data_IF_140759474331
#
_entry.id   IF_140759474331
#
_cell.length_a   1.000
_cell.length_b   1.000
_cell.length_c   1.000
_cell.angle_alpha   90.00
_cell.angle_beta   90.00
_cell.angle_gamma   90.00
#
_symmetry.space_group_name_H-M   'P 1'
#
loop_
_entity.id
_entity.type
_entity.pdbx_description
1 polymer ?
#
# COMPACT_ATOMS: atom_id res chain seq x y z
N UNK A 1 13.61 3.30 -20.83
CA UNK A 1 13.58 4.54 -20.31
C UNK A 1 12.24 4.75 -20.53
N UNK A 2 11.38 4.34 -22.15
CA UNK A 2 10.20 4.71 -23.04
C UNK A 2 9.12 3.93 -22.32
N UNK A 3 9.25 2.93 -21.60
CA UNK A 3 8.10 2.42 -20.89
C UNK A 3 7.45 2.77 -19.43
N UNK A 4 8.13 3.66 -19.33
CA UNK A 4 7.38 4.22 -18.29
C UNK A 4 6.57 5.96 -18.41
N UNK A 5 6.57 6.35 -19.64
CA UNK A 5 5.68 7.56 -19.99
C UNK A 5 3.92 7.31 -20.06
N UNK A 6 3.25 7.60 -19.44
CA UNK A 6 1.74 7.85 -19.45
C UNK A 6 1.30 7.47 -20.27
N UNK A 7 0.31 6.61 -21.13
CA UNK A 7 -0.64 6.45 -22.42
C UNK A 7 -1.03 8.00 -22.60
N UNK A 8 -1.79 8.62 -21.52
CA UNK A 8 -1.93 9.79 -21.63
C UNK A 8 -1.64 10.45 -20.39
N UNK A 9 -0.79 11.37 -20.75
CA UNK A 9 -0.45 12.48 -19.77
C UNK A 9 -1.35 13.60 -19.01
N UNK A 10 -2.56 13.59 -19.84
CA UNK A 10 -3.56 14.28 -18.84
C UNK A 10 -4.80 13.38 -18.29
N UNK A 11 -4.33 12.69 -17.69
CA UNK A 11 -5.51 11.55 -17.09
C UNK A 11 -4.85 11.37 -15.81
N UNK A 12 -5.70 11.17 -14.95
CA UNK A 12 -5.68 11.53 -13.44
C UNK A 12 -5.11 10.45 -12.96
N UNK A 13 -3.88 9.81 -12.39
CA UNK A 13 -3.17 8.56 -11.32
C UNK A 13 -3.43 7.49 -12.51
N UNK A 14 -2.84 7.27 -13.48
CA UNK A 14 -3.23 6.38 -14.46
C UNK A 14 -3.06 4.70 -13.92
N UNK A 15 -1.91 4.93 -13.51
CA UNK A 15 -1.02 3.78 -12.37
C UNK A 15 -1.96 3.32 -11.40
N UNK A 16 -2.25 4.29 -10.47
CA UNK A 16 -2.91 3.93 -9.41
C UNK A 16 -4.43 3.33 -9.78
N UNK A 17 -4.87 4.04 -10.75
CA UNK A 17 -6.80 3.69 -11.13
C UNK A 17 -6.49 2.29 -12.12
N UNK A 18 -5.08 2.10 -12.99
CA UNK A 18 -5.08 0.54 -13.43
C UNK A 18 -4.51 -0.81 -12.18
N UNK A 19 -4.29 -0.09 -11.19
CA UNK A 19 -3.94 -1.41 -9.94
C UNK A 19 -5.54 -1.38 -9.58
N UNK A 20 -5.93 -0.43 -8.68
CA UNK A 20 -7.26 -0.32 -8.17
C UNK A 20 -8.49 -1.14 -9.33
N UNK A 21 -8.53 -0.55 -10.67
CA UNK A 21 -8.79 -1.69 -11.49
C UNK A 21 -9.01 -3.34 -11.45
N UNK A 22 -7.59 -3.75 -11.59
CA UNK A 22 -7.38 -5.08 -11.63
C UNK A 22 -7.80 -5.68 -10.23
N UNK A 23 -8.07 -5.08 -8.94
CA UNK A 23 -8.06 -5.29 -7.76
C UNK A 23 -10.17 -5.16 -7.68
N UNK A 24 -10.68 -4.86 -8.48
CA UNK A 24 -12.01 -5.20 -8.60
C UNK A 24 -12.82 -3.33 -8.45
N UNK A 25 -12.08 -2.49 -8.23
CA UNK A 25 -12.52 -1.50 -8.47
C UNK A 25 -12.64 -0.62 -9.80
N UNK A 26 -14.07 -0.22 -9.87
CA UNK A 26 -14.53 0.14 -11.33
C UNK A 26 -15.07 1.69 -11.06
N UNK A 27 -14.89 3.02 -11.14
CA UNK A 27 -14.91 4.43 -11.53
C UNK A 27 -16.78 4.02 -11.97
N UNK A 28 -16.81 2.83 -12.75
CA UNK A 28 -18.26 3.67 -13.58
C UNK A 28 -19.12 2.53 -13.32
N UNK A 29 -19.27 1.59 -12.05
CA UNK A 29 -20.40 1.01 -11.84
C UNK A 29 -19.99 0.83 -10.44
N UNK A 30 -21.44 0.31 -9.42
CA UNK A 30 -20.82 0.65 -7.73
C UNK A 30 -20.76 -0.41 -7.48
N UNK A 31 -21.10 -2.03 -8.30
CA UNK A 31 -20.63 -3.28 -7.53
C UNK A 31 -19.25 -3.08 -7.00
N UNK A 32 -18.92 -3.97 -6.26
CA UNK A 32 -17.49 -4.92 -5.78
C UNK A 32 -17.40 -5.71 -6.66
N UNK A 33 -16.26 -6.00 -7.34
CA UNK A 33 -15.70 -7.00 -8.28
C UNK A 33 -15.75 -8.08 -7.45
N UNK A 34 -15.75 -9.05 -8.30
CA UNK A 34 -15.27 -10.49 -7.12
C UNK A 34 -13.89 -10.70 -7.09
N UNK A 35 -13.02 -10.30 -7.53
CA UNK A 35 -11.96 -10.21 -7.04
C UNK A 35 -11.41 -9.99 -5.98
N UNK A 36 -11.83 -8.98 -5.20
CA UNK A 36 -11.84 -8.50 -3.84
C UNK A 36 -12.23 -9.63 -2.50
N UNK A 37 -13.20 -10.62 -2.99
CA UNK A 37 -13.71 -11.68 -2.13
C UNK A 37 -12.44 -12.31 -2.39
N UNK A 38 -12.02 -13.13 -3.71
CA UNK A 38 -11.16 -13.95 -3.43
C UNK A 38 -9.96 -13.18 -2.76
N UNK A 39 -9.36 -12.77 -3.03
CA UNK A 39 -8.25 -11.77 -2.29
C UNK A 39 -8.43 -11.72 -0.62
N UNK A 40 -9.83 -11.79 -0.05
CA UNK A 40 -10.30 -12.03 1.34
C UNK A 40 -10.31 -13.66 1.67
N UNK A 41 -11.00 -14.48 0.54
CA UNK A 41 -10.86 -15.93 0.56
C UNK A 41 -9.20 -16.17 1.14
N UNK A 42 -7.96 -15.55 0.24
CA UNK A 42 -7.04 -16.12 0.12
C UNK A 42 -6.51 -15.87 1.65
N UNK A 43 -6.61 -14.56 2.46
CA UNK A 43 -6.14 -14.45 3.60
C UNK A 43 -7.19 -14.80 4.62
N UNK A 44 -8.11 -15.45 4.43
CA UNK A 44 -9.11 -16.11 5.77
C UNK A 44 -8.15 -17.84 5.59
N UNK A 45 -8.27 -18.48 4.41
CA UNK A 45 -8.00 -19.61 4.16
C UNK A 45 -6.51 -19.62 4.26
N UNK A 46 -5.88 -19.29 3.84
CA UNK A 46 -4.58 -19.06 4.24
C UNK A 46 -3.45 -18.03 5.27
N UNK A 47 -3.97 -17.70 6.30
CA UNK A 47 -3.48 -16.82 7.50
C UNK A 47 -4.42 -16.92 8.21
N UNK A 48 -5.64 -16.59 8.06
CA UNK A 48 -6.48 -16.11 9.81
C UNK A 48 -6.52 -17.91 10.22
N UNK A 49 -7.35 -18.52 9.57
CA UNK A 49 -7.71 -20.11 9.94
C UNK A 49 -6.22 -20.88 10.59
N UNK A 50 -5.23 -20.74 9.62
CA UNK A 50 -4.15 -21.43 10.01
C UNK A 50 -3.85 -20.60 11.57
N UNK A 51 -3.38 -19.48 11.42
CA UNK A 51 -3.10 -18.96 12.94
C UNK A 51 -3.73 -18.94 13.80
N UNK A 52 -5.09 -18.84 13.75
CA UNK A 52 -6.33 -18.65 15.50
C UNK A 52 -6.54 -20.46 15.66
N UNK A 53 -6.76 -20.88 15.02
CA UNK A 53 -7.10 -22.36 14.69
C UNK A 53 -6.34 -23.52 15.47
N UNK A 54 -5.10 -23.18 15.33
CA UNK A 54 -3.93 -24.22 15.36
C UNK A 54 -3.01 -23.84 16.63
N UNK A 55 -2.45 -24.89 17.40
CA UNK A 55 -2.02 -24.46 18.80
C UNK A 55 -0.13 -23.84 17.51
N UNK A 56 0.41 -23.18 18.63
CA UNK A 56 2.36 -22.68 18.77
C UNK A 56 2.34 -23.63 19.57
N UNK A 57 3.80 -23.95 18.73
CA UNK A 57 5.05 -24.96 19.93
C UNK A 57 5.56 -24.17 20.63
N UNK A 58 6.01 -22.63 21.11
CA UNK A 58 6.39 -21.92 21.71
C UNK A 58 6.02 -20.76 21.50
N UNK A 59 6.47 -19.92 22.48
CA UNK A 59 6.10 -18.91 22.95
C UNK A 59 6.18 -18.29 21.93
N UNK A 60 7.72 -18.05 21.66
CA UNK A 60 8.24 -17.01 20.75
C UNK A 60 7.66 -17.20 19.41
N UNK A 61 7.21 -18.62 18.93
CA UNK A 61 6.65 -18.41 17.60
C UNK A 61 5.38 -17.67 17.63
N UNK A 62 4.44 -17.86 19.21
CA UNK A 62 3.16 -17.55 19.03
C UNK A 62 3.20 -16.20 18.93
N UNK A 63 4.24 -15.43 19.51
CA UNK A 63 4.48 -13.69 19.29
C UNK A 63 4.66 -13.71 18.06
N UNK A 64 5.43 -13.61 17.10
CA UNK A 64 6.24 -14.09 15.60
C UNK A 64 4.73 -13.98 14.68
N UNK A 65 4.13 -15.18 15.71
CA UNK A 65 2.69 -15.16 14.51
C UNK A 65 1.53 -14.56 14.30
N UNK A 66 1.26 -13.77 15.83
CA UNK A 66 0.63 -13.26 16.03
C UNK A 66 1.07 -11.42 14.92
N UNK A 67 1.98 -10.96 15.37
CA UNK A 67 2.73 -9.85 14.75
C UNK A 67 2.25 -10.50 13.48
N UNK A 68 2.81 -11.42 12.54
CA UNK A 68 2.40 -11.58 11.15
C UNK A 68 0.99 -11.26 10.84
N UNK A 69 -0.01 -12.25 11.91
CA UNK A 69 -1.69 -11.58 11.24
C UNK A 69 -1.79 -10.31 11.68
N UNK A 70 -1.62 -9.51 12.53
CA UNK A 70 -1.76 -8.16 12.40
C UNK A 70 -1.62 -7.45 11.37
N UNK A 71 -0.20 -8.07 11.00
CA UNK A 71 0.35 -6.93 9.68
C UNK A 71 -0.71 -7.88 8.54
N UNK A 72 -0.95 -8.94 8.03
CA UNK A 72 -1.21 -9.36 6.97
C UNK A 72 -2.93 -8.58 7.23
N UNK A 73 -3.43 -8.62 8.19
CA UNK A 73 -4.39 -8.04 8.76
C UNK A 73 -4.73 -6.66 8.08
N UNK A 74 -4.27 -5.99 8.33
CA UNK A 74 -4.15 -4.76 7.87
C UNK A 74 -4.01 -4.53 6.17
N UNK A 75 -2.95 -5.40 5.86
CA UNK A 75 -2.88 -5.46 3.82
C UNK A 75 -4.32 -5.73 3.58
N UNK A 76 -4.86 -7.04 4.04
CA UNK A 76 -5.99 -7.44 3.21
C UNK A 76 -7.11 -6.86 3.38
N UNK A 77 -7.70 -6.61 4.94
CA UNK A 77 -9.03 -6.41 5.70
C UNK A 77 -8.33 -4.57 5.29
N UNK A 78 -7.34 -4.08 5.06
CA UNK A 78 -7.03 -2.47 4.86
C UNK A 78 -7.27 -2.20 3.38
N UNK A 79 -7.00 -3.05 2.24
CA UNK A 79 -7.55 -2.99 1.00
C UNK A 79 -9.11 -3.19 0.76
N UNK A 80 -9.59 -4.17 1.60
CA UNK A 80 -10.92 -4.48 1.64
C UNK A 80 -11.78 -3.27 2.28
N UNK A 81 -11.05 -2.66 3.29
CA UNK A 81 -11.91 -1.18 3.85
C UNK A 81 -11.77 -0.03 2.95
N UNK A 82 -10.95 -0.16 2.26
CA UNK A 82 -10.35 1.15 1.19
C UNK A 82 -11.00 1.04 -0.02
N UNK A 83 -11.44 0.17 -0.55
CA UNK A 83 -12.05 -0.30 -1.49
C UNK A 83 -13.73 -0.58 -0.90
N UNK A 84 -13.80 -0.92 -0.08
CA UNK A 84 -15.69 -1.08 0.54
C UNK A 84 -15.71 0.78 0.75
N UNK A 85 -15.33 1.28 1.25
CA UNK A 85 -15.28 3.28 1.40
C UNK A 85 -15.74 3.67 -0.28
N UNK A 86 -15.89 2.82 -1.45
CA UNK A 86 -15.73 3.33 -2.93
C UNK A 86 -16.84 4.13 -3.06
N UNK A 87 -17.59 4.68 -2.33
CA UNK A 87 -18.55 5.97 -2.62
C UNK A 87 -17.75 7.09 -2.68
N UNK A 88 -16.93 7.40 -1.26
CA UNK A 88 -16.46 8.90 -1.14
C UNK A 88 -15.21 8.91 -2.00
N UNK A 89 -14.45 7.80 -1.97
CA UNK A 89 -13.54 7.52 -2.72
C UNK A 89 -14.02 7.99 -4.22
N UNK A 90 -14.74 7.33 -4.44
CA UNK A 90 -15.41 7.58 -6.62
C UNK A 90 -15.78 9.57 -6.61
N UNK A 91 -16.17 10.23 -5.45
CA UNK A 91 -16.61 11.34 -5.59
C UNK A 91 -15.14 12.26 -5.60
N UNK A 92 -14.49 11.53 -4.50
CA UNK A 92 -13.19 12.58 -4.75
C UNK A 92 -12.57 12.53 -5.85
N UNK A 93 -11.99 11.43 -7.13
CA UNK A 93 -11.85 10.94 -7.95
C UNK A 93 -12.25 11.95 -8.58
N UNK A 94 -13.77 11.78 -8.78
CA UNK A 94 -14.80 12.76 -10.00
C UNK A 94 -14.55 13.91 -10.06
N UNK A 95 -14.25 14.98 -8.66
CA UNK A 95 -13.81 15.91 -8.00
C UNK A 95 -12.89 16.33 -8.42
N UNK A 96 -11.78 15.74 -8.42
CA UNK A 96 -10.07 16.12 -9.11
C UNK A 96 -10.39 16.00 -10.45
N UNK A 97 -11.12 14.89 -11.17
CA UNK A 97 -11.04 14.84 -12.34
C UNK A 97 -12.20 15.81 -13.20
N UNK A 98 -13.00 16.49 -12.77
CA UNK A 98 -13.90 17.45 -13.08
C UNK A 98 -12.70 19.23 -12.81
N UNK A 99 -12.16 19.18 -12.02
CA UNK A 99 -11.38 20.12 -11.64
C UNK A 99 -10.07 20.14 -13.14
N UNK A 100 -9.33 18.69 -13.32
CA UNK A 100 -8.34 18.90 -13.82
C UNK A 100 -8.59 19.01 -15.32
N UNK A 101 -10.26 18.92 -16.02
CA UNK A 101 -10.99 19.01 -17.19
C UNK A 101 -11.31 20.43 -17.19
N UNK A 102 -11.65 21.25 -16.53
CA UNK A 102 -12.00 22.79 -16.35
C UNK A 102 -10.41 23.11 -16.55
N UNK A 103 -9.41 23.08 -15.89
CA UNK A 103 -7.92 23.21 -16.24
C UNK A 103 -7.16 23.22 -17.83
N UNK A 104 -7.30 21.95 -18.19
CA UNK A 104 -7.55 21.94 -19.35
C UNK A 104 -8.16 22.59 -20.38
N UNK A 105 -9.75 23.00 -20.01
CA UNK A 105 -10.49 23.20 -20.99
C UNK A 105 -10.44 25.10 -21.23
N UNK A 106 -10.40 25.70 -19.99
CA UNK A 106 -9.26 27.33 -19.99
C UNK A 106 -8.21 27.36 -20.62
N UNK A 107 -7.53 25.91 -20.60
CA UNK A 107 -6.51 26.22 -21.57
C UNK A 107 -6.10 25.85 -23.22
N UNK A 108 -7.03 25.49 -23.40
CA UNK A 108 -7.96 25.53 -24.91
C UNK A 108 -8.02 26.92 -25.78
N UNK A 109 -8.53 27.84 -24.97
CA UNK A 109 -8.75 29.39 -25.40
C UNK A 109 -6.81 29.89 -25.10
N UNK A 110 -6.05 29.83 -24.22
CA UNK A 110 -5.15 30.52 -24.01
C UNK A 110 -3.66 29.85 -23.91
N UNK A 111 -2.85 29.80 -24.88
CA UNK A 111 -1.32 29.11 -25.75
C UNK A 111 -0.84 28.45 -24.72
N UNK A 112 -0.53 28.81 -23.32
CA UNK A 112 -0.03 27.88 -22.37
C UNK A 112 -0.47 28.59 -20.87
N UNK A 113 -1.18 27.89 -20.26
CA UNK A 113 -1.18 28.69 -19.29
C UNK A 113 -0.06 27.25 -17.77
N UNK A 114 0.36 28.85 -17.31
CA UNK A 114 1.12 28.11 -16.48
C UNK A 114 0.50 26.56 -15.09
N UNK A 115 -0.48 26.56 -14.65
CA UNK A 115 -1.10 25.76 -14.39
C UNK A 115 -1.25 24.25 -14.84
N UNK A 116 -1.41 24.14 -16.61
CA UNK A 116 -1.37 23.33 -17.21
C UNK A 116 -0.20 22.55 -16.99
N UNK A 117 0.67 23.15 -17.67
CA UNK A 117 2.14 22.74 -17.40
C UNK A 117 2.43 22.04 -16.02
N UNK A 118 2.53 22.96 -15.10
CA UNK A 118 2.59 22.21 -13.80
C UNK A 118 2.28 21.13 -13.66
N UNK A 119 0.31 20.51 -14.08
CA UNK A 119 -0.49 19.47 -13.77
C UNK A 119 -0.06 18.76 -14.92
N UNK A 120 0.89 18.08 -15.94
CA UNK A 120 0.76 17.62 -16.49
C UNK A 120 2.70 17.29 -16.20
N UNK A 121 3.62 17.94 -15.50
CA UNK A 121 4.61 17.48 -15.06
C UNK A 121 4.47 17.01 -13.96
N UNK A 122 3.26 16.86 -13.13
CA UNK A 122 2.78 16.53 -11.73
C UNK A 122 2.43 14.73 -12.10
N UNK A 123 1.93 15.15 -12.95
CA UNK A 123 0.98 13.64 -13.88
C UNK A 123 2.05 12.64 -14.04
N UNK A 124 3.27 13.03 -14.77
CA UNK A 124 4.55 12.33 -15.46
C UNK A 124 5.18 12.08 -14.15
N UNK A 125 5.24 12.94 -13.24
CA UNK A 125 6.48 12.50 -12.29
C UNK A 125 5.11 11.61 -10.86
N UNK A 126 4.50 11.33 -10.93
CA UNK A 126 3.74 10.98 -10.20
C UNK A 126 3.21 9.25 -10.86
N UNK A 127 3.60 8.96 -12.14
CA UNK A 127 3.48 7.92 -13.00
C UNK A 127 5.15 7.32 -12.90
N UNK A 128 6.04 8.25 -12.73
CA UNK A 128 7.39 7.66 -12.59
C UNK A 128 7.61 7.33 -11.13
N UNK A 129 7.63 7.98 -10.45
CA UNK A 129 7.59 7.40 -8.99
C UNK A 129 6.59 6.33 -8.51
N UNK A 130 5.56 6.31 -9.24
CA UNK A 130 4.66 4.88 -8.80
C UNK A 130 5.39 3.70 -9.50
N UNK A 131 5.90 3.92 -10.61
CA UNK A 131 6.76 2.71 -11.21
C UNK A 131 7.88 2.49 -10.48
N UNK A 132 8.71 3.68 -10.20
CA UNK A 132 9.91 3.14 -9.27
C UNK A 132 9.49 2.44 -8.02
N UNK A 133 8.33 3.09 -7.00
CA UNK A 133 8.02 2.51 -6.11
C UNK A 133 7.91 0.71 -6.30
N UNK A 134 7.05 0.49 -7.13
CA UNK A 134 6.41 -0.72 -7.64
C UNK A 134 7.69 -1.23 -7.67
N UNK A 135 8.65 -1.44 -8.67
CA UNK A 135 10.35 -1.85 -9.19
C UNK A 135 10.43 -1.83 -7.59
N UNK A 136 10.77 -0.96 -7.24
CA UNK A 136 11.77 -0.90 -5.54
C UNK A 136 10.89 -2.39 -4.70
N UNK A 137 9.89 -2.32 -4.43
CA UNK A 137 8.99 -3.09 -3.16
C UNK A 137 9.03 -5.06 -4.25
N UNK A 138 9.23 -4.63 -5.24
CA UNK A 138 9.14 -5.85 -5.83
C UNK A 138 10.80 -6.95 -5.57
N UNK A 139 11.46 -5.54 -5.56
CA UNK A 139 13.04 -6.11 -5.20
C UNK A 139 12.62 -6.78 -3.96
N UNK A 140 12.72 -5.65 -2.93
CA UNK A 140 12.59 -6.09 -2.11
C UNK A 140 11.86 -7.17 -1.50
N UNK A 141 10.76 -7.66 -1.85
CA UNK A 141 9.79 -8.40 -2.02
C UNK A 141 10.39 -9.95 -2.35
N UNK A 142 11.09 -9.83 -3.42
CA UNK A 142 12.35 -11.01 -4.01
C UNK A 142 13.14 -11.23 -2.72
N UNK A 143 14.09 -10.13 -2.42
CA UNK A 143 14.93 -10.21 -1.27
C UNK A 143 14.42 -10.87 -0.15
N UNK A 144 13.68 -10.38 0.47
CA UNK A 144 12.42 -10.98 1.65
C UNK A 144 12.33 -12.84 1.15
N UNK A 145 12.19 -13.29 0.27
CA UNK A 145 11.45 -14.40 -0.03
C UNK A 145 12.71 -15.24 -0.22
N UNK A 146 13.67 -14.86 -0.70
CA UNK A 146 15.59 -15.42 -0.38
C UNK A 146 15.79 -15.77 0.29
N UNK A 147 15.79 -14.99 1.57
CA UNK A 147 16.57 -14.85 3.00
C UNK A 147 15.91 -16.67 3.67
N UNK A 148 14.73 -16.96 3.73
CA UNK A 148 14.24 -17.94 4.33
C UNK A 148 14.90 -19.25 3.50
N UNK A 149 14.84 -19.18 2.11
CA UNK A 149 15.36 -20.07 0.98
C UNK A 149 16.91 -20.41 1.61
N UNK A 150 18.08 -19.69 1.53
CA UNK A 150 18.83 -19.26 1.79
C UNK A 150 19.35 -19.64 3.03
N UNK A 151 18.83 -19.62 4.25
CA UNK A 151 18.83 -19.96 5.94
C UNK A 151 18.73 -21.70 5.56
N UNK A 152 17.60 -22.39 5.02
CA UNK A 152 17.15 -23.46 4.71
C UNK A 152 18.28 -24.01 4.00
N UNK A 153 18.99 -23.58 3.16
CA UNK A 153 20.17 -24.36 2.40
C UNK A 153 21.82 -24.09 2.74
N UNK A 154 21.64 -23.42 3.78
CA UNK A 154 22.89 -23.29 4.76
C UNK A 154 22.68 -24.53 6.07
N UNK A 155 21.64 -24.87 6.65
CA UNK A 155 21.32 -25.28 7.44
C UNK A 155 21.84 -27.03 6.93
N UNK A 156 21.00 -27.56 5.77
CA UNK A 156 20.96 -28.73 5.67
C UNK A 156 22.64 -28.37 5.10
N UNK A 157 23.78 -27.64 5.04
CA UNK A 157 25.02 -27.89 4.14
C UNK A 157 25.61 -28.43 5.92
N UNK A 158 25.46 -27.43 6.54
CA UNK A 158 26.17 -27.63 7.79
C UNK A 158 25.87 -28.82 8.91
N UNK A 159 24.61 -29.26 8.53
CA UNK A 159 24.17 -30.66 9.17
C UNK A 159 25.14 -31.88 8.31
N UNK A 160 25.03 -31.82 7.10
CA UNK A 160 26.29 -32.28 6.20
C UNK A 160 27.72 -33.02 6.70
N UNK A 161 27.88 -31.68 6.52
CA UNK A 161 29.56 -31.72 7.16
C UNK A 161 29.86 -32.09 8.41
N UNK A 162 28.58 -31.39 9.98
CA UNK A 162 28.23 -32.09 10.89
C UNK A 162 28.29 -33.88 11.46
N UNK A 163 27.71 -34.25 10.53
CA UNK A 163 27.05 -35.76 10.05
C UNK A 163 28.39 -36.57 9.74
N UNK A 164 29.48 -36.29 9.37
CA UNK A 164 30.78 -37.04 9.21
C UNK A 164 31.51 -37.36 10.81
N UNK A 165 30.86 -36.80 11.80
CA UNK A 165 31.01 -36.59 13.20
C UNK A 165 30.34 -37.57 14.39
N UNK A 166 29.31 -38.07 14.14
CA UNK A 166 28.12 -38.65 14.51
C UNK A 166 27.25 -38.29 16.11
N UNK A 167 26.59 -37.28 15.30
CA UNK A 167 25.52 -36.86 16.05
C UNK A 167 24.46 -36.47 14.62
N UNK A 168 23.33 -37.30 14.49
CA UNK A 168 22.13 -37.29 14.01
C UNK A 168 21.17 -36.27 14.69
N UNK A 169 21.46 -34.62 14.07
CA UNK A 169 20.02 -33.99 14.86
C UNK A 169 19.32 -33.96 13.55
N UNK A 170 18.10 -33.82 13.78
CA UNK A 170 17.02 -33.95 12.76
C UNK A 170 16.57 -32.56 12.27
N UNK A 171 16.84 -32.35 10.61
CA UNK A 171 16.48 -31.23 9.86
C UNK A 171 15.76 -30.43 10.06
N UNK A 172 15.97 -29.03 10.77
CA UNK A 172 15.17 -28.10 11.20
C UNK A 172 14.53 -27.43 9.94
N UNK A 173 13.48 -26.88 9.53
CA UNK A 173 13.14 -25.70 8.07
C UNK A 173 12.60 -25.26 8.69
N UNK A 174 13.04 -23.61 7.66
CA UNK A 174 12.57 -22.32 8.37
C UNK A 174 11.62 -21.78 7.30
N UNK A 175 10.31 -21.91 7.56
CA UNK A 175 9.46 -21.29 6.95
C UNK A 175 9.40 -19.95 6.52
N UNK A 176 8.36 -19.56 5.75
CA UNK A 176 8.72 -17.84 5.24
C UNK A 176 7.20 -17.43 5.76
N UNK A 177 6.47 -17.94 6.81
CA UNK A 177 5.61 -17.71 7.76
C UNK A 177 5.35 -18.87 8.64
N UNK A 178 5.73 -17.97 9.82
CA UNK A 178 5.10 -18.78 11.53
C UNK A 178 4.09 -19.41 11.35
N UNK A 179 3.78 -20.85 10.57
CA UNK A 179 2.34 -21.21 10.65
C UNK A 179 2.28 -22.81 10.65
N UNK A 180 1.67 -23.46 11.63
CA UNK A 180 0.76 -24.55 11.43
C UNK A 180 -0.35 -25.04 10.40
N UNK A 181 0.23 -25.67 9.15
CA UNK A 181 -0.87 -25.41 8.60
C UNK A 181 -1.77 -26.42 8.33
N UNK A 182 -3.09 -26.74 8.95
CA UNK A 182 -3.72 -27.77 8.28
C UNK A 182 -3.33 -29.38 8.70
N UNK A 183 -2.82 -29.59 9.95
CA UNK A 183 -2.05 -30.72 10.06
C UNK A 183 -0.87 -31.15 9.54
N UNK A 184 -0.35 -30.63 8.50
CA UNK A 184 0.58 -31.11 7.53
C UNK A 184 1.99 -30.68 8.64
N UNK A 185 2.74 -31.63 8.08
CA UNK A 185 4.08 -31.74 9.35
C UNK A 185 4.87 -30.68 8.23
N UNK A 186 5.12 -29.46 8.58
CA UNK A 186 6.10 -29.08 7.33
C UNK A 186 7.31 -28.25 8.24
N UNK A 187 8.04 -28.78 9.26
CA UNK A 187 9.01 -29.06 10.07
C UNK A 187 9.75 -29.99 10.14
N UNK A 188 9.43 -31.09 9.38
CA UNK A 188 9.79 -32.01 9.63
C UNK A 188 9.85 -33.17 8.13
N UNK A 189 8.73 -32.51 7.52
CA UNK A 189 8.71 -33.47 5.96
C UNK A 189 9.14 -32.49 5.08
N UNK A 190 9.89 -33.05 3.67
CA UNK A 190 10.07 -31.88 3.12
C UNK A 190 8.86 -32.02 1.99
N UNK A 191 8.04 -32.72 2.00
CA UNK A 191 6.73 -32.61 1.06
C UNK A 191 5.85 -31.51 1.79
N UNK A 192 5.57 -31.56 3.05
CA UNK A 192 5.02 -30.46 3.98
C UNK A 192 5.48 -28.80 3.83
N UNK A 193 6.62 -29.15 3.77
CA UNK A 193 7.52 -27.83 3.35
C UNK A 193 7.27 -27.24 2.28
N UNK A 194 7.94 -28.13 1.03
CA UNK A 194 7.18 -27.42 -0.40
C UNK A 194 5.69 -27.10 -0.66
N UNK A 195 4.64 -27.84 -0.04
CA UNK A 195 3.79 -27.31 -0.57
C UNK A 195 2.99 -26.40 0.72
N UNK A 196 3.66 -25.89 1.56
CA UNK A 196 3.47 -24.90 2.13
C UNK A 196 4.15 -23.45 1.63
N UNK A 197 5.30 -23.69 1.23
CA UNK A 197 6.08 -23.19 0.68
C UNK A 197 5.14 -21.79 -1.07
N UNK A 198 4.98 -22.72 -1.40
CA UNK A 198 4.20 -22.33 -2.73
C UNK A 198 3.02 -21.62 -2.24
N UNK A 199 2.45 -22.01 -1.24
CA UNK A 199 0.88 -21.53 -0.98
C UNK A 199 1.31 -20.34 -0.26
N UNK A 200 2.50 -19.90 0.60
CA UNK A 200 2.87 -18.44 0.97
C UNK A 200 3.29 -17.72 0.19
N UNK A 201 4.14 -18.35 -1.28
CA UNK A 201 4.89 -17.43 -1.98
C UNK A 201 3.23 -16.96 -3.07
N UNK A 202 2.12 -17.54 -2.84
CA UNK A 202 1.04 -17.07 -3.71
C UNK A 202 0.52 -15.83 -2.95
N UNK A 203 0.28 -16.66 -1.42
CA UNK A 203 -0.44 -15.60 -0.67
C UNK A 203 0.74 -14.38 -0.57
N UNK A 204 1.92 -14.03 -0.45
CA UNK A 204 2.90 -12.82 -0.25
C UNK A 204 2.38 -12.37 -1.69
N UNK A 205 2.68 -12.81 -2.26
CA UNK A 205 2.20 -12.03 -3.94
C UNK A 205 0.85 -11.06 -4.09
N UNK A 206 0.09 -11.89 -3.59
CA UNK A 206 -1.64 -10.56 -3.25
C UNK A 206 -1.14 -10.04 -2.14
N UNK A 207 -0.79 -10.66 -0.94
CA UNK A 207 -0.33 -9.17 0.16
C UNK A 207 0.60 -7.96 0.08
N UNK A 208 1.77 -8.82 -0.98
CA UNK A 208 2.78 -7.39 -2.02
C UNK A 208 1.87 -6.40 -2.48
N UNK A 209 1.11 -7.09 -3.71
CA UNK A 209 -0.30 -6.31 -4.41
C UNK A 209 -0.99 -5.22 -3.76
N UNK A 210 -1.87 -6.01 -3.14
CA UNK A 210 -2.51 -5.25 -2.09
C UNK A 210 -2.05 -4.23 -1.19
N UNK A 211 -0.98 -4.25 -0.80
CA UNK A 211 -0.17 -3.38 -0.39
C UNK A 211 0.35 -2.38 -0.63
N UNK A 212 0.45 -2.47 -2.06
CA UNK A 212 1.27 -1.32 -2.77
C UNK A 212 0.04 -0.70 -3.95
N UNK A 213 -0.90 -1.26 -3.73
CA UNK A 213 -2.44 -0.44 -4.29
C UNK A 213 -2.51 0.18 -3.39
N UNK A 214 -2.61 -0.16 -2.04
CA UNK A 214 -3.64 0.74 -1.29
C UNK A 214 -2.53 1.82 -1.37
N UNK A 215 -1.43 1.79 -0.66
CA UNK A 215 -0.48 3.02 -1.09
C UNK A 215 -0.24 3.94 -1.56
N UNK A 216 -0.07 3.21 -3.22
CA UNK A 216 0.10 4.08 -4.16
C UNK A 216 -0.96 4.97 -4.41
N UNK A 217 -2.23 4.47 -3.94
CA UNK A 217 -3.47 5.24 -4.09
C UNK A 217 -3.63 6.41 -3.66
N UNK A 218 -3.16 6.14 -2.07
CA UNK A 218 -3.35 7.34 -0.88
C UNK A 218 -2.37 7.98 -1.41
N UNK A 219 -0.41 7.59 -1.49
CA UNK A 219 0.01 8.58 -1.93
C UNK A 219 -0.49 9.95 -3.40
N UNK A 220 -0.91 9.00 -4.40
CA UNK A 220 -1.58 9.56 -5.71
C UNK A 220 -2.24 10.60 -4.92
N UNK A 221 -3.28 10.15 -4.73
CA UNK A 221 -4.67 11.29 -4.17
C UNK A 221 -3.94 12.57 -3.25
N UNK A 222 -3.13 11.98 -2.11
CA UNK A 222 -2.77 13.36 -1.41
C UNK A 222 -1.91 14.45 -2.31
N UNK A 223 -0.94 14.15 -3.17
CA UNK A 223 -0.57 14.66 -4.30
C UNK A 223 -1.05 15.57 -4.88
N UNK A 224 -2.20 14.66 -5.56
CA UNK A 224 -3.05 15.28 -6.84
C UNK A 224 -3.82 16.28 -6.26
N UNK A 225 -4.61 16.35 -4.73
CA UNK A 225 -5.21 16.74 -4.11
C UNK A 225 -4.28 18.32 -3.77
N UNK A 226 -3.28 18.01 -3.32
CA UNK A 226 -2.80 19.58 -2.50
C UNK A 226 -1.94 19.91 -4.31
N UNK A 227 -1.20 19.50 -5.32
CA UNK A 227 -1.45 20.43 -6.39
C UNK A 227 -2.62 20.73 -6.95
N UNK A 228 -4.02 20.43 -6.47
CA UNK A 228 -4.73 20.84 -7.57
C UNK A 228 -5.40 22.27 -6.11
N UNK A 229 -5.23 22.21 -4.89
CA UNK A 229 -5.17 23.57 -3.64
C UNK A 229 -4.30 24.44 -3.76
N UNK A 230 -3.42 23.83 -4.76
CA UNK A 230 -1.94 25.05 -5.01
C UNK A 230 -2.30 25.59 -6.10
N UNK A 231 -3.19 24.91 -7.34
CA UNK A 231 -3.15 25.62 -8.07
C UNK A 231 -4.28 26.83 -8.17
N UNK A 232 -5.42 26.24 -7.41
CA UNK A 232 -6.79 27.28 -7.25
C UNK A 232 -6.07 28.23 -6.44
N UNK A 233 -5.58 28.31 -5.46
CA UNK A 233 -5.02 29.30 -4.67
C UNK A 233 -4.28 30.52 -5.66
N UNK A 234 -2.92 30.08 -6.42
CA UNK A 234 -2.51 30.83 -7.19
C UNK A 234 -3.18 31.48 -8.79
N UNK A 235 -4.53 30.76 -9.12
CA UNK A 235 -5.29 31.42 -10.11
C UNK A 235 -6.12 32.57 -9.39
N UNK A 236 -6.61 31.87 -8.00
CA UNK A 236 -7.37 32.99 -7.21
C UNK A 236 -6.47 34.88 -7.11
N UNK A 237 -4.89 34.08 -7.13
CA UNK A 237 -4.37 35.35 -6.84
C UNK A 237 -3.88 35.84 -7.74
N UNK A 238 -4.20 35.16 -8.84
CA UNK A 238 -3.71 36.02 -10.09
C UNK A 238 -5.30 36.98 -11.38
N UNK A 239 -6.27 36.66 -10.65
CA UNK A 239 -7.27 37.35 -10.68
C UNK A 239 -7.78 38.55 -10.27
N UNK A 240 -6.81 39.37 -9.64
CA UNK A 240 -6.83 40.74 -9.63
C UNK A 240 -7.88 40.85 -8.36
N UNK A 241 -7.99 40.16 -7.21
CA UNK A 241 -8.90 40.40 -6.49
C UNK A 241 -9.23 41.45 -6.14
N UNK A 242 -8.15 42.23 -5.58
CA UNK A 242 -8.23 43.85 -4.92
C UNK A 242 -8.96 44.24 -5.44
N UNK A 243 -9.17 44.30 -7.15
CA UNK A 243 -10.33 45.60 -7.61
C UNK A 243 -11.70 45.10 -7.32
N UNK A 244 -12.26 44.00 -6.98
CA UNK A 244 -13.62 43.44 -6.72
C UNK A 244 -14.12 43.75 -5.53
N UNK A 245 -15.36 44.37 -5.64
CA UNK A 245 -15.93 44.49 -4.07
C UNK A 245 -15.38 43.64 -3.00
N UNK A 246 -15.46 44.43 -1.84
CA UNK A 246 -15.27 43.84 -0.35
C UNK A 246 -15.84 42.36 -0.18
N UNK A 247 -17.12 41.74 -0.82
CA UNK A 247 -17.53 40.55 -0.92
C UNK A 247 -16.88 39.66 -1.07
N UNK A 248 -16.69 39.65 -2.44
CA UNK A 248 -15.58 39.05 -3.70
C UNK A 248 -13.93 38.80 -3.08
N UNK A 249 -13.64 39.83 -2.69
CA UNK A 249 -12.11 39.79 -2.11
C UNK A 249 -12.13 38.94 -0.93
N UNK A 250 -13.13 38.81 0.21
CA UNK A 250 -13.24 38.00 1.43
C UNK A 250 -13.29 36.90 1.18
N UNK A 251 -14.04 36.45 -0.16
CA UNK A 251 -14.49 35.03 -0.30
C UNK A 251 -13.08 34.54 -1.25
N UNK A 252 -12.52 35.35 -1.86
CA UNK A 252 -10.98 34.55 -2.73
C UNK A 252 -9.90 34.32 -2.00
N UNK A 253 -10.08 35.48 -0.90
CA UNK A 253 -9.13 35.13 0.26
C UNK A 253 -9.23 34.20 1.02
N UNK A 254 -10.81 33.74 1.40
CA UNK A 254 -10.78 32.48 2.06
C UNK A 254 -10.19 31.48 1.43
N UNK A 255 -10.50 31.14 -0.15
CA UNK A 255 -10.27 30.07 -1.17
C UNK A 255 -8.65 30.08 -1.14
N UNK A 256 -7.86 31.34 -1.10
CA UNK A 256 -6.88 31.04 -1.39
C UNK A 256 -5.73 30.72 -0.25
N UNK A 257 -6.10 30.72 1.54
CA UNK A 257 -5.82 30.39 2.53
C UNK A 257 -6.17 29.34 2.37
N UNK A 258 -7.13 28.61 2.30
CA UNK A 258 -7.61 27.06 2.42
C UNK A 258 -6.51 25.96 1.54
N UNK A 259 -6.83 26.52 0.48
CA UNK A 259 -5.91 26.36 -1.02
C UNK A 259 -4.27 26.23 -0.51
N UNK A 260 -3.95 26.76 0.43
CA UNK A 260 -2.60 26.69 0.69
C UNK A 260 -2.45 25.59 2.17
N UNK A 261 -3.25 25.24 2.62
CA UNK A 261 -3.54 24.55 3.56
C UNK A 261 -3.14 23.17 3.41
N UNK A 262 -2.22 22.63 3.96
CA UNK A 262 -1.59 21.04 3.77
C UNK A 262 -3.20 20.38 4.01
N UNK A 263 -3.76 19.74 3.16
CA UNK A 263 -4.66 18.61 3.11
C UNK A 263 -3.88 17.35 3.88
N UNK A 264 -4.47 17.36 4.71
CA UNK A 264 -4.09 15.84 5.97
C UNK A 264 -5.05 15.22 6.00
N UNK A 265 -4.83 13.98 5.33
CA UNK A 265 -6.27 12.96 5.31
C UNK A 265 -6.45 12.67 6.47
N UNK A 266 -7.45 12.61 7.41
CA UNK A 266 -7.47 12.40 8.63
C UNK A 266 -8.33 10.54 8.86
N UNK A 267 -7.74 9.45 9.51
CA UNK A 267 -8.89 8.50 9.69
C UNK A 267 -9.46 8.53 10.82
N UNK A 268 -11.20 8.43 11.02
CA UNK A 268 -11.97 8.63 10.99
C UNK A 268 -12.48 10.27 11.56
N UNK A 269 -11.79 11.17 10.99
CA UNK A 269 -11.70 12.16 11.20
C UNK A 269 -10.92 12.89 12.28
N UNK A 270 -9.89 11.80 13.25
CA UNK A 270 -9.52 12.35 14.52
C UNK A 270 -8.02 12.38 14.53
N UNK A 271 -7.47 11.59 13.84
CA UNK A 271 -6.24 10.75 13.48
C UNK A 271 -5.69 11.33 12.10
N UNK A 272 -5.24 12.64 12.15
CA UNK A 272 -4.14 12.99 11.13
C UNK A 272 -3.13 11.60 10.30
N UNK A 273 -3.41 11.08 9.25
CA UNK A 273 -2.55 9.97 8.84
C UNK A 273 -1.04 10.62 8.10
N UNK A 274 0.10 10.80 8.97
CA UNK A 274 1.25 11.54 8.80
C UNK A 274 1.92 9.92 8.48
N UNK A 275 3.32 10.18 7.63
CA UNK A 275 4.01 9.20 7.32
C UNK A 275 5.15 9.30 8.91
N UNK A 276 5.09 10.30 9.74
CA UNK A 276 5.54 10.49 10.76
C UNK A 276 4.75 9.90 11.83
N UNK A 277 3.20 9.89 11.76
CA UNK A 277 3.03 9.26 12.72
C UNK A 277 2.98 7.52 12.97
N UNK A 278 2.99 7.01 11.47
CA UNK A 278 2.86 5.81 11.43
C UNK A 278 4.56 5.15 11.61
N UNK A 279 5.02 6.44 11.53
CA UNK A 279 6.95 5.88 12.22
C UNK A 279 7.08 5.85 13.29
N UNK A 280 5.67 6.72 14.14
CA UNK A 280 6.00 7.05 15.67
C UNK A 280 5.04 5.40 16.31
N UNK A 281 4.13 5.41 15.08
CA UNK A 281 3.48 4.05 15.64
C UNK A 281 4.48 2.65 15.59
N UNK A 282 4.98 2.68 14.61
CA UNK A 282 6.13 1.51 14.26
C UNK A 282 7.63 1.16 15.42
N UNK A 283 7.80 2.73 15.75
CA UNK A 283 8.68 2.77 16.60
C UNK A 283 8.14 2.28 18.26
N UNK A 284 6.80 2.87 18.58
CA UNK A 284 6.33 2.68 19.73
C UNK A 284 5.71 1.11 19.84
N UNK A 285 5.04 0.50 18.95
CA UNK A 285 4.95 -0.95 18.86
C UNK A 285 6.54 -1.90 18.91
N UNK A 286 7.57 -1.42 18.61
CA UNK A 286 8.92 -1.98 18.53
C UNK A 286 9.36 -1.65 20.19
N UNK A 287 9.51 -0.58 20.67
CA UNK A 287 9.33 -0.26 22.01
C UNK A 287 8.43 -1.16 23.37
N UNK A 288 7.18 -1.35 22.89
CA UNK A 288 6.70 -2.40 23.51
C UNK A 288 7.28 -3.77 23.39
N UNK A 289 7.51 -4.20 22.66
CA UNK A 289 7.83 -5.45 22.36
C UNK A 289 9.36 -5.68 22.77
N UNK A 290 9.69 -4.87 22.48
CA UNK A 290 11.60 -4.94 23.45
C UNK A 290 10.76 -4.97 25.14
N UNK A 291 10.10 -4.46 25.85
CA UNK A 291 9.91 -4.08 27.05
C UNK A 291 9.05 -5.78 27.19
N UNK A 292 8.29 -6.19 26.84
CA UNK A 292 7.48 -7.26 26.83
C UNK A 292 8.38 -8.53 26.55
N UNK A 293 9.87 -8.72 26.08
CA UNK A 293 10.55 -9.50 25.79
C UNK A 293 11.72 -9.75 27.14
N UNK A 294 11.82 -8.43 27.90
CA UNK A 294 12.90 -8.56 28.91
C UNK A 294 12.30 -8.95 30.05
N UNK A 295 10.20 -9.06 30.09
CA UNK A 295 9.73 -10.05 31.24
C UNK A 295 9.61 -11.36 30.53
N UNK A 296 9.93 -11.74 29.55
CA UNK A 296 9.23 -13.17 29.32
C UNK A 296 10.61 -13.85 29.44
#
# INVERSE_FOLDING_TARGET
MEKLRPEDPKAVMPYAKRLLQLSGFRQDTEQLGTRIYLNLFIFVAAILVPKVCFPYPDTEAMIRGLSELIFFTNIFVGLFCFIAQHRHYRELLNTIESFVNIVYHTSSQQPESLSERTLIKLNVKINQISVVYCYYVAVAAFAYWIAPCVITYLSIHKEQDIAGNGTMHAIQYYPNLEESFYWLDNRTSVRGYAVLSVVAFITFIFAVYSQTTKLLTILSTINDLATTGTTISRQMYEFQWERHRPAVQKMVAMVIVRGQARLRITAWGIIPIDLELFAKVVKTSYTVLLVLKDFI
#
